data_IF_886089694690
#
_entry.id   IF_886089694690
#
_cell.length_a   1.000
_cell.length_b   1.000
_cell.length_c   1.000
_cell.angle_alpha   90.00
_cell.angle_beta   90.00
_cell.angle_gamma   90.00
#
_symmetry.space_group_name_H-M   'P 1'
#
loop_
_entity.id
_entity.type
_entity.pdbx_description
1 polymer ?
#
# COMPACT_ATOMS: atom_id res chain seq x y z
N UNK A 1 21.03 -54.26 9.38
CA UNK A 1 21.59 -53.28 8.80
C UNK A 1 20.43 -52.45 9.61
N UNK A 2 21.51 -50.67 10.14
CA UNK A 2 20.51 -50.17 11.00
C UNK A 2 19.49 -49.05 10.01
N UNK A 3 18.15 -49.03 10.51
CA UNK A 3 16.92 -48.09 10.05
C UNK A 3 17.97 -46.59 10.08
N UNK A 4 18.83 -46.13 10.59
CA UNK A 4 19.47 -44.93 10.36
C UNK A 4 19.99 -43.87 9.08
N UNK A 5 20.45 -45.37 8.20
CA UNK A 5 21.08 -45.28 6.67
C UNK A 5 19.62 -44.30 6.06
N UNK A 6 18.26 -44.79 6.22
CA UNK A 6 17.66 -44.73 5.05
C UNK A 6 16.77 -43.04 5.42
N UNK A 7 16.78 -42.38 6.19
CA UNK A 7 16.60 -41.03 6.99
C UNK A 7 17.54 -39.81 6.28
N UNK A 8 18.83 -40.26 5.49
CA UNK A 8 19.46 -39.28 5.39
C UNK A 8 19.61 -39.14 3.61
N UNK A 9 18.90 -40.15 3.28
CA UNK A 9 19.11 -39.48 2.05
C UNK A 9 17.59 -38.72 1.19
N UNK A 10 16.42 -38.74 1.81
CA UNK A 10 15.30 -37.67 1.59
C UNK A 10 15.18 -36.38 1.55
N UNK A 11 16.53 -36.17 2.73
CA UNK A 11 16.74 -34.69 3.14
C UNK A 11 17.75 -33.99 2.60
N UNK A 12 18.56 -34.95 1.48
CA UNK A 12 19.43 -33.96 0.59
C UNK A 12 19.06 -34.08 -1.16
N UNK A 13 17.46 -34.23 -1.05
CA UNK A 13 16.51 -33.56 -2.18
C UNK A 13 16.26 -32.67 -2.02
N UNK A 14 17.42 -31.17 -1.27
CA UNK A 14 17.27 -29.80 -1.06
C UNK A 14 16.21 -29.72 -2.51
N UNK A 15 15.21 -29.17 -2.37
CA UNK A 15 14.45 -28.51 -3.64
C UNK A 15 14.81 -27.44 -4.59
N UNK A 16 15.51 -28.03 -5.58
CA UNK A 16 16.43 -27.35 -6.43
C UNK A 16 14.98 -26.95 -7.68
N UNK A 17 14.15 -25.43 -6.75
CA UNK A 17 13.43 -24.75 -7.33
C UNK A 17 14.44 -24.01 -8.87
N UNK A 18 13.72 -25.37 -9.92
CA UNK A 18 14.08 -24.24 -11.16
C UNK A 18 14.03 -22.77 -10.86
N UNK A 19 15.03 -21.94 -11.23
CA UNK A 19 15.29 -20.61 -11.50
C UNK A 19 14.32 -20.43 -13.13
N UNK A 20 13.30 -20.66 -12.81
CA UNK A 20 11.91 -19.98 -13.76
C UNK A 20 12.54 -18.47 -13.98
N UNK A 21 13.03 -18.88 -15.71
CA UNK A 21 13.25 -17.50 -16.40
C UNK A 21 12.53 -17.23 -16.39
N UNK A 22 12.27 -16.02 -15.85
CA UNK A 22 10.92 -15.13 -16.20
C UNK A 22 10.91 -14.20 -17.16
N UNK A 23 10.17 -14.80 -18.51
CA UNK A 23 10.30 -14.19 -19.68
C UNK A 23 9.54 -12.97 -20.18
N UNK A 24 8.56 -12.79 -18.41
CA UNK A 24 7.96 -11.65 -18.50
C UNK A 24 6.42 -12.09 -18.92
N UNK A 25 6.22 -13.37 -19.21
CA UNK A 25 4.92 -13.49 -20.06
C UNK A 25 4.36 -14.98 -19.42
N UNK A 26 4.95 -15.49 -18.37
CA UNK A 26 4.53 -16.83 -18.32
C UNK A 26 3.61 -17.30 -17.50
N UNK A 27 3.11 -16.04 -17.01
CA UNK A 27 1.77 -16.10 -16.23
C UNK A 27 0.52 -16.40 -16.71
N UNK A 28 -0.02 -17.69 -15.80
CA UNK A 28 -1.10 -18.30 -15.83
C UNK A 28 -2.37 -17.96 -16.37
N UNK A 29 -2.50 -16.50 -16.46
CA UNK A 29 -3.54 -15.88 -16.76
C UNK A 29 -3.61 -15.75 -17.95
N UNK A 30 -3.05 -15.70 -18.54
CA UNK A 30 -2.33 -15.13 -19.57
C UNK A 30 -2.36 -13.60 -20.21
N UNK A 31 -2.42 -12.81 -19.03
CA UNK A 31 -2.70 -11.35 -18.99
C UNK A 31 -1.31 -10.75 -18.32
N UNK A 32 -0.21 -11.25 -19.07
CA UNK A 32 1.49 -10.60 -18.54
C UNK A 32 1.42 -9.31 -19.26
N UNK A 33 0.65 -8.59 -20.08
CA UNK A 33 1.00 -7.18 -20.64
C UNK A 33 0.09 -6.44 -19.73
N UNK A 34 -0.96 -6.77 -19.16
CA UNK A 34 -1.55 -5.90 -18.31
C UNK A 34 -1.83 -5.70 -16.75
N UNK A 35 -0.93 -7.01 -16.31
CA UNK A 35 -0.38 -7.09 -14.69
C UNK A 35 1.05 -6.04 -14.79
N UNK A 36 1.69 -6.37 -16.25
CA UNK A 36 3.06 -5.38 -16.33
C UNK A 36 2.67 -3.89 -16.25
N UNK A 37 1.64 -3.41 -16.71
CA UNK A 37 1.25 -2.22 -16.87
C UNK A 37 0.72 -1.53 -15.90
N UNK A 38 -0.38 -2.29 -15.46
CA UNK A 38 -0.67 -2.29 -14.39
C UNK A 38 -0.01 -1.36 -13.07
N UNK A 39 1.22 -2.74 -12.36
CA UNK A 39 2.44 -2.84 -11.59
C UNK A 39 3.17 -1.35 -12.15
N UNK A 40 3.32 -1.31 -12.82
CA UNK A 40 4.29 0.05 -13.61
C UNK A 40 3.55 1.23 -13.36
N UNK A 41 2.02 1.87 -13.59
CA UNK A 41 1.01 2.56 -13.67
C UNK A 41 1.26 2.84 -11.56
N UNK A 42 0.69 1.50 -10.91
CA UNK A 42 0.65 1.64 -9.62
C UNK A 42 1.74 1.40 -8.57
N UNK A 43 2.86 1.26 -9.24
CA UNK A 43 4.27 1.29 -8.24
C UNK A 43 4.37 2.83 -7.81
N UNK A 44 4.29 3.88 -8.14
CA UNK A 44 4.53 5.22 -7.93
C UNK A 44 3.70 5.64 -6.25
N UNK A 45 2.21 4.97 -6.67
CA UNK A 45 1.50 4.71 -4.93
C UNK A 45 2.14 3.78 -3.98
N UNK A 46 2.79 2.52 -4.48
CA UNK A 46 3.21 1.92 -3.88
C UNK A 46 4.24 2.75 -3.14
N UNK A 47 4.84 2.99 -3.64
CA UNK A 47 6.31 3.80 -3.19
C UNK A 47 5.77 4.86 -2.14
N UNK A 48 4.96 5.65 -1.94
CA UNK A 48 4.45 6.70 -1.47
C UNK A 48 4.14 5.93 0.00
N UNK A 49 2.71 4.69 -0.05
CA UNK A 49 2.69 3.75 0.94
C UNK A 49 3.56 3.62 1.23
N UNK A 50 4.79 2.86 0.96
CA UNK A 50 5.70 2.73 1.86
C UNK A 50 6.61 3.98 2.61
N UNK A 51 6.72 5.08 1.77
CA UNK A 51 7.24 6.39 2.45
C UNK A 51 6.57 7.24 3.58
N UNK A 52 5.27 6.64 3.64
CA UNK A 52 3.91 7.56 4.50
C UNK A 52 4.52 7.23 6.05
N UNK A 53 5.71 5.57 6.23
CA UNK A 53 6.01 5.40 7.65
C UNK A 53 7.23 6.15 7.61
N UNK A 54 7.85 7.28 7.56
CA UNK A 54 9.14 7.76 7.34
C UNK A 54 10.33 6.71 7.70
N UNK A 55 10.32 5.63 7.61
CA UNK A 55 11.21 4.72 7.62
C UNK A 55 12.77 5.02 7.15
N UNK A 56 13.77 4.90 7.83
CA UNK A 56 15.62 5.44 7.45
C UNK A 56 15.68 4.53 5.63
N UNK A 57 15.05 3.90 5.22
CA UNK A 57 15.07 3.88 3.93
C UNK A 57 13.83 4.23 3.29
N UNK A 58 13.62 5.25 2.33
CA UNK A 58 12.76 5.52 1.65
C UNK A 58 12.83 5.52 -0.01
N UNK A 59 11.87 5.74 -0.62
CA UNK A 59 11.78 6.00 -1.86
C UNK A 59 12.34 7.47 -2.63
N UNK A 60 13.18 8.02 -3.51
CA UNK A 60 13.04 9.01 -3.68
C UNK A 60 12.13 9.11 -4.91
N UNK A 61 11.09 9.57 -4.19
CA UNK A 61 9.92 10.27 -5.25
C UNK A 61 9.60 11.54 -5.52
N UNK A 62 10.85 12.48 -5.65
CA UNK A 62 10.35 13.89 -5.42
C UNK A 62 10.44 14.72 -7.01
N UNK A 63 10.76 13.56 -7.87
CA UNK A 63 10.71 13.95 -9.21
C UNK A 63 9.29 13.99 -9.62
N UNK A 64 8.05 12.65 -8.95
CA UNK A 64 7.01 12.67 -8.98
C UNK A 64 6.00 13.47 -8.39
N UNK A 65 5.92 13.29 -6.88
CA UNK A 65 5.55 14.01 -6.00
C UNK A 65 5.75 14.76 -5.45
N UNK A 66 5.23 15.94 -4.69
CA UNK A 66 5.49 17.05 -3.99
C UNK A 66 4.69 16.67 -2.95
N UNK A 67 5.46 16.37 -1.47
CA UNK A 67 4.70 16.19 -0.17
C UNK A 67 3.92 17.83 -0.05
N UNK A 68 2.92 18.12 0.40
CA UNK A 68 2.43 19.02 0.74
C UNK A 68 1.93 18.99 2.15
N UNK A 69 1.46 18.17 2.76
CA UNK A 69 0.44 18.39 4.21
C UNK A 69 0.89 16.50 4.92
N UNK A 70 0.95 16.60 6.36
CA UNK A 70 0.91 15.77 6.69
C UNK A 70 -0.10 15.63 7.76
N UNK A 71 -0.84 14.69 8.25
CA UNK A 71 -2.25 14.40 9.50
C UNK A 71 -1.96 13.24 10.13
N UNK A 72 -1.87 14.04 11.69
CA UNK A 72 -1.52 12.54 12.71
C UNK A 72 -2.58 12.83 13.94
N UNK A 73 -3.26 11.58 14.47
CA UNK A 73 -4.11 11.98 15.11
C UNK A 73 -3.55 10.75 16.58
N UNK A 74 -2.93 11.01 17.52
CA UNK A 74 -2.11 10.26 18.53
C UNK A 74 -3.00 9.30 19.08
N UNK A 75 -4.34 9.98 19.33
CA UNK A 75 -5.20 9.14 20.10
C UNK A 75 -5.57 7.75 19.42
N UNK A 76 -5.94 8.10 17.98
CA UNK A 76 -6.44 6.75 17.45
C UNK A 76 -5.31 6.48 16.59
N UNK A 77 -4.12 6.61 16.52
CA UNK A 77 -2.73 6.10 15.88
C UNK A 77 -2.93 6.59 14.60
N UNK A 78 -3.55 7.26 13.82
CA UNK A 78 -4.02 8.12 12.76
C UNK A 78 -3.00 8.67 11.95
N UNK A 79 -1.94 8.33 10.80
CA UNK A 79 -1.04 8.87 10.33
C UNK A 79 -1.37 8.95 8.78
N UNK A 80 -1.18 10.14 7.54
CA UNK A 80 -1.65 10.45 6.18
C UNK A 80 -0.47 11.39 6.16
N UNK A 81 -0.20 11.33 4.86
CA UNK A 81 0.55 12.44 4.36
C UNK A 81 -0.59 13.02 2.93
N UNK A 82 -0.46 13.96 2.57
CA UNK A 82 -1.24 14.42 1.64
C UNK A 82 0.17 15.20 0.40
N UNK A 83 0.72 14.74 -0.97
CA UNK A 83 0.99 14.73 -1.75
C UNK A 83 0.27 14.97 -3.33
N UNK A 84 1.45 16.34 -4.00
CA UNK A 84 0.74 16.89 -4.92
C UNK A 84 1.25 15.91 -6.43
N UNK A 85 0.94 15.47 -7.46
CA UNK A 85 0.76 14.93 -8.21
C UNK A 85 1.83 15.43 -9.06
N UNK A 86 2.81 15.52 -9.76
CA UNK A 86 3.61 16.10 -10.73
C UNK A 86 2.88 16.36 -12.02
N UNK A 87 2.21 15.10 -12.39
CA UNK A 87 2.20 14.68 -13.66
C UNK A 87 0.86 15.03 -14.38
N UNK A 88 0.10 14.71 -13.27
CA UNK A 88 -1.83 15.13 -13.50
C UNK A 88 -1.80 16.41 -13.06
N UNK A 89 -1.19 17.29 -12.14
CA UNK A 89 -1.34 18.06 -11.21
C UNK A 89 -2.41 17.66 -10.14
N UNK A 90 -2.91 16.13 -9.82
CA UNK A 90 -3.81 16.09 -8.48
C UNK A 90 -3.32 16.02 -7.54
N UNK A 91 -4.07 15.74 -6.21
CA UNK A 91 -3.62 15.42 -5.31
C UNK A 91 -3.42 13.22 -4.78
N UNK A 92 -2.76 13.59 -3.94
CA UNK A 92 -2.46 11.78 -3.35
C UNK A 92 -2.75 11.33 -1.72
N UNK A 93 -3.49 11.45 -1.32
CA UNK A 93 -4.15 10.90 0.30
C UNK A 93 -3.53 10.01 0.81
N UNK A 94 -2.06 9.70 0.98
CA UNK A 94 -1.46 8.24 1.39
C UNK A 94 -1.56 7.86 2.87
N UNK A 95 -2.53 7.23 3.38
CA UNK A 95 -2.70 6.72 4.42
C UNK A 95 -1.75 5.49 5.15
N UNK A 96 -0.81 5.64 6.45
CA UNK A 96 0.27 4.47 7.09
C UNK A 96 -1.14 3.74 7.83
N UNK A 97 -0.04 2.49 7.38
CA UNK A 97 -1.07 1.53 8.44
C UNK A 97 -0.58 1.65 9.65
N UNK A 98 -0.43 0.15 10.46
CA UNK A 98 0.28 0.20 11.86
C UNK A 98 1.71 -0.55 11.13
N UNK A 99 2.37 -0.25 12.00
CA UNK A 99 3.49 -0.80 12.26
C UNK A 99 3.79 -2.40 13.03
N UNK A 100 3.04 -2.87 13.20
CA UNK A 100 2.57 -4.26 14.01
C UNK A 100 1.89 -5.18 12.99
N UNK A 101 2.25 -6.07 12.28
CA UNK A 101 1.70 -6.88 11.48
C UNK A 101 0.81 -8.07 12.79
N UNK A 102 1.45 -7.99 13.54
CA UNK A 102 0.52 -8.44 15.07
C UNK A 102 -0.77 -8.02 15.47
N UNK A 103 -0.86 -6.18 15.16
CA UNK A 103 -2.03 -5.71 15.47
C UNK A 103 -3.04 -5.50 14.57
N UNK A 104 -3.19 -6.68 13.53
CA UNK A 104 -4.56 -6.46 12.43
C UNK A 104 -5.71 -6.37 13.40
N UNK A 105 -5.73 -7.09 15.04
CA UNK A 105 -7.19 -6.99 15.53
C UNK A 105 -7.84 -5.75 15.75
N UNK A 106 -6.96 -4.31 15.73
CA UNK A 106 -7.13 -3.26 16.27
C UNK A 106 -7.53 -1.83 14.91
N UNK A 107 -7.17 -2.22 13.91
CA UNK A 107 -7.86 -1.56 12.85
C UNK A 107 -8.68 -2.20 11.70
N UNK A 108 -9.48 -1.69 10.81
CA UNK A 108 -10.47 -1.96 9.57
C UNK A 108 -11.00 -3.35 10.66
N UNK A 109 -11.40 -3.25 11.81
CA UNK A 109 -11.84 -3.65 12.81
C UNK A 109 -13.13 -2.97 12.89
N UNK A 110 -14.77 -4.42 13.00
CA UNK A 110 -15.94 -3.52 12.98
C UNK A 110 -16.27 -3.20 14.19
N UNK A 111 -15.64 -3.19 15.70
CA UNK A 111 -15.73 -2.51 16.30
C UNK A 111 -15.32 -1.36 16.88
N UNK A 112 -14.04 -1.07 15.86
CA UNK A 112 -13.68 0.80 16.10
C UNK A 112 -13.08 1.13 14.62
N UNK A 113 -13.98 2.26 14.32
CA UNK A 113 -13.53 2.88 13.08
C UNK A 113 -13.43 4.30 13.13
N UNK A 114 -12.57 4.78 14.35
CA UNK A 114 -11.97 6.31 14.33
C UNK A 114 -11.40 6.16 13.72
N UNK A 115 -10.11 6.23 12.94
CA UNK A 115 -9.65 6.10 11.86
C UNK A 115 -10.10 6.32 10.30
N UNK A 116 -11.16 5.32 10.54
CA UNK A 116 -11.81 5.73 9.04
C UNK A 116 -12.75 6.83 9.02
N UNK A 117 -13.41 7.06 10.53
CA UNK A 117 -14.54 8.70 9.81
C UNK A 117 -13.91 9.86 9.96
N UNK A 118 -12.28 9.61 10.72
CA UNK A 118 -11.40 10.45 10.30
C UNK A 118 -10.79 10.79 9.43
N UNK A 119 -10.62 9.86 8.39
CA UNK A 119 -10.05 9.37 7.48
C UNK A 119 -10.74 10.44 6.27
N UNK A 120 -12.41 9.91 6.61
CA UNK A 120 -13.15 10.67 5.75
C UNK A 120 -13.60 12.28 5.80
N UNK A 121 -13.00 12.96 7.06
CA UNK A 121 -13.07 14.04 7.54
C UNK A 121 -11.87 15.14 6.97
N UNK A 122 -10.45 14.29 6.98
CA UNK A 122 -9.73 14.87 6.01
C UNK A 122 -9.80 14.92 4.95
N UNK A 123 -10.17 13.73 3.88
CA UNK A 123 -10.43 13.80 3.10
C UNK A 123 -11.24 14.74 2.49
N UNK A 124 -12.55 15.07 3.06
CA UNK A 124 -13.70 16.40 2.78
C UNK A 124 -12.64 17.82 3.27
N UNK A 125 -11.87 17.64 3.87
CA UNK A 125 -10.99 18.85 4.37
C UNK A 125 -9.97 19.35 3.35
N UNK A 126 -9.04 18.17 2.64
CA UNK A 126 -8.30 18.22 1.53
C UNK A 126 -9.40 18.92 0.52
N UNK A 127 -10.56 18.00 0.26
CA UNK A 127 -11.19 18.91 -1.16
C UNK A 127 -11.52 20.55 -1.18
N UNK A 128 -11.81 20.69 0.12
CA UNK A 128 -12.25 22.19 0.61
C UNK A 128 -11.69 22.82 0.05
N UNK A 129 -10.39 22.53 0.93
CA UNK A 129 -8.94 23.49 1.08
C UNK A 129 -8.11 23.71 -0.34
N UNK A 130 -8.30 22.69 -0.72
CA UNK A 130 -7.06 22.48 -2.10
C UNK A 130 -8.08 22.63 -3.30
N UNK A 131 -9.44 22.85 -3.42
CA UNK A 131 -10.25 22.30 -5.05
C UNK A 131 -10.16 21.06 -5.42
N UNK A 132 -9.36 20.01 -4.80
CA UNK A 132 -9.29 18.86 -5.40
C UNK A 132 -10.90 18.54 -6.01
N UNK A 133 -10.97 18.29 -7.51
CA UNK A 133 -12.03 17.38 -7.95
C UNK A 133 -12.41 16.30 -8.06
N UNK A 134 -10.54 15.79 -8.07
CA UNK A 134 -10.39 14.58 -7.93
C UNK A 134 -9.36 14.07 -6.72
N UNK A 135 -9.53 13.28 -5.95
CA UNK A 135 -8.20 12.68 -4.99
C UNK A 135 -7.83 11.21 -5.40
N UNK A 136 -6.73 11.03 -5.48
CA UNK A 136 -6.38 9.63 -5.41
C UNK A 136 -6.35 9.17 -3.77
N UNK A 137 -6.50 7.72 -3.57
CA UNK A 137 -5.84 7.52 -2.67
C UNK A 137 -5.10 5.50 -2.07
N UNK A 138 -4.44 6.11 -1.42
CA UNK A 138 -3.18 4.98 -1.12
C UNK A 138 -2.92 4.33 0.13
N UNK A 139 -2.51 3.37 0.72
CA UNK A 139 -2.02 2.70 1.69
C UNK A 139 -1.59 1.91 2.03
N UNK A 140 -0.72 0.82 2.78
CA UNK A 140 -0.40 -0.48 2.72
C UNK A 140 -1.09 -0.84 4.19
N UNK A 141 -1.07 -2.35 3.90
CA UNK A 141 -2.06 -2.73 5.45
C UNK A 141 -3.46 -1.91 5.77
N UNK A 142 -3.24 -1.66 6.62
CA UNK A 142 -4.32 -1.11 7.67
C UNK A 142 -4.24 0.04 6.63
N UNK A 143 -3.60 1.04 6.24
CA UNK A 143 -3.48 2.03 5.38
C UNK A 143 -4.35 1.74 4.01
N UNK A 144 -4.11 0.45 3.44
CA UNK A 144 -4.86 0.34 2.19
C UNK A 144 -6.36 0.19 2.80
N UNK A 145 -6.74 -0.29 3.62
CA UNK A 145 -8.27 -0.55 4.29
C UNK A 145 -8.68 0.62 4.53
N UNK A 146 -8.10 1.53 5.07
CA UNK A 146 -8.49 3.20 5.22
C UNK A 146 -8.74 3.44 3.88
N UNK A 147 -7.60 3.36 2.95
CA UNK A 147 -8.01 4.02 1.50
C UNK A 147 -9.31 3.46 0.72
N UNK A 148 -9.69 2.16 0.60
CA UNK A 148 -10.50 1.55 0.52
C UNK A 148 -12.04 2.05 0.64
N UNK A 149 -12.09 2.17 2.14
CA UNK A 149 -12.78 2.64 2.63
C UNK A 149 -13.54 4.12 2.37
N UNK A 150 -12.74 5.09 1.77
CA UNK A 150 -12.97 6.40 1.67
C UNK A 150 -13.57 5.78 0.41
N UNK A 151 -12.44 5.41 -0.56
CA UNK A 151 -13.10 5.13 -1.86
C UNK A 151 -14.28 4.71 -2.12
N UNK A 152 -15.27 3.56 -1.22
CA UNK A 152 -16.68 3.25 -1.09
C UNK A 152 -17.09 4.56 -0.65
N UNK A 153 -17.29 5.43 0.47
CA UNK A 153 -18.07 6.08 0.92
C UNK A 153 -17.92 7.88 0.05
N UNK A 154 -16.96 8.29 -0.84
CA UNK A 154 -16.91 9.14 -1.33
C UNK A 154 -16.70 8.62 -2.51
N UNK A 155 -17.44 9.95 -3.33
CA UNK A 155 -17.32 10.18 -4.81
C UNK A 155 -15.58 10.89 -5.33
N UNK A 156 -15.64 10.51 -6.60
CA UNK A 156 -14.44 11.35 -7.39
C UNK A 156 -12.84 10.86 -6.46
N UNK A 157 -12.61 9.68 -5.84
CA UNK A 157 -12.07 9.13 -5.48
C UNK A 157 -11.09 8.12 -6.63
N UNK A 158 -9.77 8.05 -6.41
CA UNK A 158 -9.00 7.22 -7.37
C UNK A 158 -8.35 5.97 -6.82
#
# INVERSE_FOLDING_TARGET
MKPTLMILVVLLLGCVTPKEILTGCDHYSGWCNEIRDLAVQSWKYAQLSKNVYEQEYQFKVSDLFKRIESFENKAIDFNAALYQDLESEGYVLVFRGTDSTLDYRRGNNPFNQEQNSYALEIFDDIRKKYGAEKLTVAGHSLGGGIATHVSLNRGNVT
#
